data_IF_793857979670
#
_entry.id   IF_793857979670
#
_cell.length_a   1.000
_cell.length_b   1.000
_cell.length_c   1.000
_cell.angle_alpha   90.00
_cell.angle_beta   90.00
_cell.angle_gamma   90.00
#
_symmetry.space_group_name_H-M   'P 1'
#
loop_
_entity.id
_entity.type
_entity.pdbx_description
1 polymer ?
#
# COMPACT_ATOMS: atom_id res chain seq x y z
N UNK A 1 23.14 2.60 3.32
CA UNK A 1 22.40 2.67 2.05
C UNK A 1 21.10 1.80 2.50
N UNK A 2 20.25 1.86 2.67
CA UNK A 2 19.16 2.39 1.61
C UNK A 2 18.49 1.15 0.61
N UNK A 3 18.37 -0.10 1.44
CA UNK A 3 17.36 -1.10 1.44
C UNK A 3 16.19 -1.27 1.55
N UNK A 4 15.48 -0.25 2.87
CA UNK A 4 14.20 -0.34 2.83
C UNK A 4 13.08 -0.01 2.20
N UNK A 5 13.20 1.00 1.34
CA UNK A 5 11.73 1.24 -0.29
C UNK A 5 12.24 0.09 -0.74
N UNK A 6 13.14 -0.87 -1.61
CA UNK A 6 13.18 -1.66 -1.94
C UNK A 6 12.60 -3.12 -1.23
N UNK A 7 12.99 -3.08 -0.38
CA UNK A 7 12.46 -4.15 0.80
C UNK A 7 10.61 -3.84 0.60
N UNK A 8 10.20 -3.11 0.97
CA UNK A 8 8.98 -2.32 1.01
C UNK A 8 8.01 -2.65 -0.01
N UNK A 9 9.06 -2.37 -1.33
CA UNK A 9 8.29 -2.38 -2.90
C UNK A 9 8.36 -3.85 -3.24
N UNK A 10 9.41 -4.41 -2.96
CA UNK A 10 8.97 -5.92 -3.13
C UNK A 10 8.06 -6.78 -2.48
N UNK A 11 8.14 -6.01 -1.00
CA UNK A 11 6.56 -6.67 -0.32
C UNK A 11 5.31 -6.58 -0.55
N UNK A 12 5.50 -5.30 -0.85
CA UNK A 12 4.04 -4.67 -1.83
C UNK A 12 4.16 -5.03 -2.87
N UNK A 13 5.21 -5.53 -4.30
CA UNK A 13 4.29 -6.22 -5.52
C UNK A 13 4.45 -7.70 -5.28
N UNK A 14 4.92 -8.46 -4.65
CA UNK A 14 4.69 -9.68 -3.90
C UNK A 14 3.24 -9.96 -3.11
N UNK A 15 3.08 -8.98 -2.11
CA UNK A 15 2.67 -9.57 -1.45
C UNK A 15 0.71 -9.05 -1.42
N UNK A 16 0.59 -8.00 -2.23
CA UNK A 16 -0.30 -7.18 -2.84
C UNK A 16 -1.36 -8.45 -3.97
N UNK A 17 -0.48 -9.30 -4.49
CA UNK A 17 -1.45 -10.30 -5.43
C UNK A 17 -1.42 -11.04 -4.13
N UNK A 18 -0.55 -11.65 -3.91
CA UNK A 18 -1.42 -12.94 -2.85
C UNK A 18 -2.19 -12.35 -1.61
N UNK A 19 -2.19 -11.29 -1.45
CA UNK A 19 -4.14 -11.02 -0.57
C UNK A 19 -4.75 -10.80 -1.52
N UNK A 20 -4.80 -10.37 -3.02
CA UNK A 20 -5.66 -10.29 -3.58
C UNK A 20 -6.12 -12.05 -3.63
N UNK A 21 -5.56 -12.65 -4.00
CA UNK A 21 -5.74 -14.22 -4.41
C UNK A 21 -6.66 -14.64 -3.40
N UNK A 22 -6.09 -14.38 -1.90
CA UNK A 22 -6.60 -15.03 -0.54
C UNK A 22 -7.74 -14.47 0.04
N UNK A 23 -7.73 -13.04 -0.67
CA UNK A 23 -9.54 -12.18 -0.52
C UNK A 23 -10.43 -12.54 -1.56
N UNK A 24 -10.27 -13.68 -2.83
CA UNK A 24 -10.70 -13.86 -3.82
C UNK A 24 -11.28 -15.38 -3.36
N UNK A 25 -10.67 -15.94 -2.39
CA UNK A 25 -10.87 -17.43 -2.04
C UNK A 25 -11.36 -17.37 -0.71
N UNK A 26 -11.61 -16.48 -0.49
CA UNK A 26 -12.34 -16.59 1.20
C UNK A 26 -13.80 -15.69 1.08
N UNK A 27 -13.77 -14.24 0.49
CA UNK A 27 -14.58 -13.83 0.27
C UNK A 27 -15.52 -13.20 -1.06
N UNK A 28 -15.01 -14.43 -1.88
CA UNK A 28 -14.97 -14.29 -3.43
C UNK A 28 -14.15 -13.35 -4.53
N UNK A 29 -15.04 -13.68 -5.88
CA UNK A 29 -14.47 -13.06 -7.07
C UNK A 29 -14.95 -11.40 -6.96
N UNK A 30 -14.27 -10.46 -6.37
CA UNK A 30 -14.78 -9.29 -6.27
C UNK A 30 -13.39 -8.91 -6.66
N UNK A 31 -13.83 -7.04 -6.97
CA UNK A 31 -12.87 -5.97 -7.38
C UNK A 31 -12.00 -5.74 -6.35
N UNK A 32 -10.75 -6.57 -5.95
CA UNK A 32 -10.28 -7.08 -4.70
C UNK A 32 -8.80 -6.09 -5.52
N UNK A 33 -8.47 -5.90 -6.38
CA UNK A 33 -6.93 -4.61 -6.54
C UNK A 33 -7.91 -3.72 -6.18
N UNK A 34 -8.62 -3.12 -6.87
CA UNK A 34 -9.38 -1.57 -6.30
C UNK A 34 -9.49 -1.61 -4.78
N UNK A 35 -10.20 -2.33 -4.34
CA UNK A 35 -10.53 -1.97 -3.13
C UNK A 35 -9.05 -2.03 -1.80
N UNK A 36 -8.48 -3.31 -2.31
CA UNK A 36 -7.08 -2.96 -1.41
C UNK A 36 -6.19 -2.01 -1.45
N UNK A 37 -6.10 -1.56 -2.94
CA UNK A 37 -5.29 -0.44 -3.21
C UNK A 37 -6.06 0.82 -2.58
N UNK A 38 -7.36 1.10 -2.32
CA UNK A 38 -8.10 2.39 -1.59
C UNK A 38 -7.91 2.13 -0.21
N UNK A 39 -7.56 0.41 0.11
CA UNK A 39 -7.74 0.29 1.70
C UNK A 39 -5.97 1.06 2.12
N UNK A 40 -5.09 0.44 1.16
CA UNK A 40 -3.40 1.13 1.49
C UNK A 40 -3.43 2.95 1.31
N UNK A 41 -4.28 3.38 0.48
CA UNK A 41 -4.56 4.71 0.64
C UNK A 41 -5.04 5.22 1.74
N UNK A 42 -5.75 4.58 2.15
CA UNK A 42 -6.88 5.19 3.48
C UNK A 42 -6.21 5.29 4.65
N UNK A 43 -5.57 4.12 4.81
CA UNK A 43 -4.24 3.78 5.79
C UNK A 43 -3.10 4.65 5.70
N UNK A 44 -2.72 4.85 5.10
CA UNK A 44 -1.74 6.01 4.58
C UNK A 44 -2.22 7.29 5.06
N UNK A 45 -3.51 7.98 4.77
CA UNK A 45 -3.90 8.75 4.63
C UNK A 45 -3.87 9.14 6.39
N UNK A 46 -4.79 8.15 7.23
CA UNK A 46 -4.83 8.47 8.29
C UNK A 46 -3.09 8.24 8.66
N UNK A 47 -2.41 7.55 9.20
CA UNK A 47 -1.37 7.48 9.39
C UNK A 47 -0.53 8.95 9.15
N UNK A 48 -0.32 9.29 8.03
CA UNK A 48 -0.05 10.91 7.61
C UNK A 48 -0.49 12.04 8.18
N UNK A 49 -2.30 12.06 8.64
CA UNK A 49 -2.70 12.96 9.72
C UNK A 49 -2.59 12.81 10.83
N UNK A 50 -2.22 11.55 11.23
CA UNK A 50 -1.53 11.29 12.58
C UNK A 50 -0.24 11.87 12.92
N UNK A 51 0.38 11.30 12.03
CA UNK A 51 2.18 11.86 11.93
C UNK A 51 2.06 13.39 12.77
N UNK A 52 1.14 13.92 11.48
CA UNK A 52 0.94 15.55 10.93
C UNK A 52 0.58 16.20 12.91
N UNK A 53 -0.48 15.46 13.17
CA UNK A 53 -1.08 15.74 14.70
C UNK A 53 -0.37 15.80 15.90
N UNK A 54 0.35 15.05 15.88
CA UNK A 54 1.44 14.83 17.13
C UNK A 54 2.71 14.59 17.05
N UNK A 55 3.48 15.89 16.27
CA UNK A 55 4.90 15.44 15.53
C UNK A 55 5.56 15.65 16.31
N UNK A 56 5.53 16.10 17.71
CA UNK A 56 6.57 15.63 18.83
C UNK A 56 7.12 14.37 19.69
N UNK A 57 6.19 13.46 19.06
CA UNK A 57 6.16 11.79 19.90
C UNK A 57 6.86 11.35 18.77
N UNK A 58 6.90 11.42 17.82
CA UNK A 58 7.77 10.93 16.57
C UNK A 58 8.87 11.89 16.41
N UNK A 59 9.45 12.54 17.29
CA UNK A 59 10.49 12.90 16.75
C UNK A 59 11.79 12.43 17.32
N UNK A 60 11.76 11.15 17.95
CA UNK A 60 12.91 10.15 18.69
C UNK A 60 13.52 10.24 17.65
N UNK A 61 15.06 9.79 17.91
CA UNK A 61 16.43 9.58 16.87
C UNK A 61 16.30 7.94 17.13
N UNK A 62 16.00 7.07 15.95
CA UNK A 62 16.47 6.16 16.02
C UNK A 62 18.42 5.81 15.45
N UNK A 63 19.06 4.65 16.23
CA UNK A 63 20.44 4.14 15.30
C UNK A 63 20.66 4.97 14.51
N UNK A 64 20.16 4.81 13.33
CA UNK A 64 20.26 5.30 12.08
C UNK A 64 20.27 6.86 11.55
N UNK A 65 20.10 7.58 12.82
CA UNK A 65 20.34 9.20 13.24
C UNK A 65 19.24 10.06 12.23
N UNK A 66 18.41 8.69 11.96
CA UNK A 66 16.97 9.50 11.48
C UNK A 66 15.67 9.50 12.07
N UNK A 67 14.77 10.65 12.27
CA UNK A 67 13.18 10.44 13.14
C UNK A 67 12.66 8.98 13.10
N UNK A 68 11.54 8.62 13.46
CA UNK A 68 10.91 7.59 14.06
C UNK A 68 9.71 7.79 12.45
N UNK A 69 9.24 9.16 13.13
CA UNK A 69 8.34 9.83 11.91
C UNK A 69 9.20 10.17 10.68
N UNK A 70 9.96 9.74 10.51
CA UNK A 70 10.46 10.22 8.86
C UNK A 70 10.27 8.70 8.07
N UNK A 71 10.38 7.73 8.90
CA UNK A 71 10.54 6.08 8.86
C UNK A 71 9.06 5.94 8.30
N UNK A 72 8.12 6.19 9.08
CA UNK A 72 6.63 6.09 9.38
C UNK A 72 6.13 6.88 7.60
N UNK A 73 6.63 8.23 7.60
CA UNK A 73 6.40 9.22 6.75
C UNK A 73 6.91 8.20 5.13
N UNK A 74 8.00 7.89 5.03
CA UNK A 74 8.39 7.33 3.90
C UNK A 74 7.29 6.07 3.81
N UNK A 75 7.27 5.12 4.55
CA UNK A 75 6.36 3.71 4.66
C UNK A 75 5.17 4.14 4.15
N UNK A 76 4.10 5.17 4.65
CA UNK A 76 2.72 5.58 3.98
C UNK A 76 2.84 6.35 3.28
N UNK A 77 4.07 7.29 2.28
CA UNK A 77 3.94 7.60 1.27
C UNK A 77 4.05 6.28 0.35
N UNK A 78 4.58 5.64 0.52
CA UNK A 78 5.23 4.28 -0.19
C UNK A 78 3.85 3.57 -0.87
N UNK A 79 2.99 3.41 0.41
CA UNK A 79 2.02 2.54 0.72
C UNK A 79 0.90 3.43 -0.11
N UNK A 80 0.68 4.83 0.16
CA UNK A 80 -0.20 5.39 -0.99
C UNK A 80 0.25 5.44 -2.18
N UNK A 81 1.31 5.90 -3.02
CA UNK A 81 1.66 5.98 -4.09
C UNK A 81 1.62 4.39 -4.59
N UNK A 82 2.04 3.64 -4.04
CA UNK A 82 1.62 2.19 -4.56
C UNK A 82 0.33 1.92 -4.44
N UNK A 83 -0.89 2.06 -3.72
CA UNK A 83 -2.29 1.73 -3.53
C UNK A 83 -2.61 2.73 -4.29
N UNK A 84 -2.09 3.43 -4.85
CA UNK A 84 -3.08 4.21 -5.51
C UNK A 84 -2.36 3.57 -7.47
N UNK A 85 -1.40 3.43 -7.57
CA UNK A 85 -1.07 2.60 -9.00
C UNK A 85 -2.03 1.08 -8.54
N UNK A 86 -2.01 0.44 -7.85
CA UNK A 86 -2.62 -0.31 -7.75
C UNK A 86 -4.36 -0.23 -8.13
N UNK A 87 -5.06 0.69 -6.95
CA UNK A 87 -6.34 1.20 -7.57
C UNK A 87 -7.08 1.50 -9.01
N UNK A 88 -5.43 2.29 -9.40
CA UNK A 88 -5.90 3.14 -10.83
C UNK A 88 -6.00 2.18 -11.77
N UNK A 89 -4.35 0.60 -11.56
CA UNK A 89 -4.23 -0.23 -12.87
C UNK A 89 -6.07 -1.23 -12.13
N UNK A 90 -6.25 -1.12 -11.28
CA UNK A 90 -7.22 -2.47 -11.39
C UNK A 90 -8.92 -1.57 -12.09
N UNK A 91 -8.69 -0.28 -12.21
CA UNK A 91 -10.01 0.53 -12.92
C UNK A 91 -9.57 0.66 -14.54
N UNK A 92 -8.50 0.47 -14.95
CA UNK A 92 -7.93 0.83 -16.37
C UNK A 92 -7.46 -0.18 -17.14
N UNK A 93 -7.35 -0.91 -16.74
CA UNK A 93 -6.86 -2.46 -16.78
C UNK A 93 -7.36 -3.33 -16.98
N UNK A 94 -8.37 -4.24 -18.42
CA UNK A 94 -9.08 -4.85 -18.76
C UNK A 94 -8.95 -6.28 -17.83
N UNK A 95 -9.69 -7.17 -17.77
CA UNK A 95 -9.61 -8.66 -16.78
C UNK A 95 -8.95 -9.37 -17.00
N UNK A 96 -8.89 -9.19 -18.37
CA UNK A 96 -7.65 -9.96 -19.14
C UNK A 96 -6.30 -10.36 -18.91
N UNK A 97 -5.96 -9.10 -18.23
CA UNK A 97 -4.51 -8.82 -17.81
C UNK A 97 -3.98 -9.52 -16.79
N UNK A 98 -4.88 -9.98 -15.74
CA UNK A 98 -4.49 -10.36 -14.11
C UNK A 98 -5.10 -12.15 -14.55
N UNK A 99 -4.91 -12.87 -14.42
CA UNK A 99 -4.91 -14.09 -14.77
C UNK A 99 -5.46 -14.96 -12.73
N UNK A 100 -6.68 -14.89 -12.61
CA UNK A 100 -6.96 -15.45 -11.50
C UNK A 100 -7.80 -14.29 -10.03
N UNK A 101 -7.97 -13.16 -10.67
CA UNK A 101 -8.75 -12.23 -10.01
C UNK A 101 -9.38 -11.31 -10.90
N UNK A 102 -10.80 -11.53 -10.37
CA UNK A 102 -11.41 -10.58 -11.16
C UNK A 102 -11.26 -9.15 -11.27
N UNK A 103 -11.12 -8.74 -12.20
CA UNK A 103 -10.77 -6.67 -12.68
C UNK A 103 -12.40 -6.45 -12.63
N UNK A 104 -12.87 -5.46 -11.96
CA UNK A 104 -13.72 -4.45 -12.56
C UNK A 104 -13.98 -4.15 -14.11
N UNK A 105 -14.77 -4.54 -14.33
CA UNK A 105 -14.98 -4.01 -16.17
C UNK A 105 -15.14 -2.59 -15.79
N UNK A 106 -14.47 -1.42 -16.72
CA UNK A 106 -14.52 0.05 -16.86
C UNK A 106 -15.95 0.48 -17.28
#
# INVERSE_FOLDING_TARGET
MRTYPTLIGVALAFGTPALCLVAARVFGELCWPQRIGAVYVGVSVIVQGYLAADRERFRTLLSDGNSLGRHINQFSFTLAAFGTFFAAFGDLLPPSYYYGVAMCPP
#
